data_IF_772148162964
#
_entry.id   IF_772148162964
#
_cell.length_a   1.000
_cell.length_b   1.000
_cell.length_c   1.000
_cell.angle_alpha   90.00
_cell.angle_beta   90.00
_cell.angle_gamma   90.00
#
_symmetry.space_group_name_H-M   'P 1'
#
loop_
_entity.id
_entity.type
_entity.pdbx_description
1 polymer ?
#
# COMPACT_ATOMS: atom_id res chain seq x y z
N UNK A 1 12.11 -0.26 -13.59
CA UNK A 1 11.15 -0.92 -13.54
C UNK A 1 10.58 -0.71 -12.06
N UNK A 2 9.14 -0.18 -11.83
CA UNK A 2 8.56 0.30 -10.94
C UNK A 2 8.57 -1.11 -9.84
N UNK A 3 8.51 -0.90 -8.42
CA UNK A 3 8.57 -1.81 -7.50
C UNK A 3 7.19 -1.45 -6.72
N UNK A 4 6.52 -2.49 -6.23
CA UNK A 4 5.44 -2.26 -4.97
C UNK A 4 6.49 -2.45 -3.55
N UNK A 5 5.96 -1.92 -2.31
CA UNK A 5 6.78 -2.00 -0.97
C UNK A 5 5.69 -2.11 -0.41
N UNK A 6 5.15 -3.30 0.43
CA UNK A 6 4.35 -3.70 0.88
C UNK A 6 4.68 -3.80 2.69
N UNK A 7 3.84 -2.87 3.81
CA UNK A 7 3.94 -3.14 5.23
C UNK A 7 2.42 -3.25 5.67
N UNK A 8 2.65 -3.70 6.93
CA UNK A 8 1.09 -4.10 7.93
C UNK A 8 1.98 -3.24 9.03
N UNK A 9 1.56 -1.71 9.18
CA UNK A 9 1.56 -0.98 10.72
C UNK A 9 1.07 -1.35 11.49
N UNK A 10 0.55 -1.17 12.80
CA UNK A 10 0.02 -0.65 13.44
C UNK A 10 -1.30 -0.16 13.38
N UNK A 11 -2.47 0.04 13.62
CA UNK A 11 -3.88 0.36 13.03
C UNK A 11 -3.58 2.29 13.46
N UNK A 12 -2.70 2.60 14.97
CA UNK A 12 -2.41 3.75 15.13
C UNK A 12 -1.54 4.79 14.44
N UNK A 13 -1.09 3.86 13.50
CA UNK A 13 0.36 4.32 13.09
C UNK A 13 0.10 4.17 11.59
N UNK A 14 -1.26 3.49 10.73
CA UNK A 14 -1.56 3.72 9.50
C UNK A 14 -1.12 5.54 9.16
N UNK A 15 -1.82 5.92 9.51
CA UNK A 15 -1.58 7.73 8.79
C UNK A 15 -0.13 8.12 8.67
N UNK A 16 0.49 7.83 10.29
CA UNK A 16 2.02 8.29 10.03
C UNK A 16 3.07 7.56 8.79
N UNK A 17 2.65 6.30 8.66
CA UNK A 17 3.26 5.50 7.85
C UNK A 17 2.99 5.88 6.29
N UNK A 18 1.65 6.10 5.84
CA UNK A 18 1.10 6.51 4.90
C UNK A 18 2.22 7.92 4.22
N UNK A 19 1.92 9.04 5.23
CA UNK A 19 2.38 10.15 5.24
C UNK A 19 4.07 10.28 5.01
N UNK A 20 4.56 9.29 5.62
CA UNK A 20 5.88 8.90 5.28
C UNK A 20 6.44 8.20 4.19
N UNK A 21 5.71 7.86 3.63
CA UNK A 21 5.86 7.35 2.34
C UNK A 21 5.65 8.00 1.13
N UNK A 22 4.40 8.70 1.27
CA UNK A 22 4.21 9.90 0.33
C UNK A 22 5.64 11.09 0.07
N UNK A 23 5.91 11.09 1.80
CA UNK A 23 7.37 12.20 2.08
C UNK A 23 8.56 11.80 1.22
N UNK A 24 8.54 10.10 1.10
CA UNK A 24 9.53 9.71 0.39
C UNK A 24 9.26 9.63 -1.17
N UNK A 25 8.04 9.94 -1.80
CA UNK A 25 8.05 10.12 -3.02
C UNK A 25 7.31 8.90 -3.23
N UNK A 26 6.49 8.07 -3.18
CA UNK A 26 5.87 7.09 -3.80
C UNK A 26 4.98 7.70 -5.02
N UNK A 27 4.74 6.79 -5.43
CA UNK A 27 3.83 7.27 -6.84
C UNK A 27 2.74 7.15 -6.67
N UNK A 28 1.82 6.09 -5.98
CA UNK A 28 0.82 5.73 -5.16
C UNK A 28 0.95 4.67 -4.52
N UNK A 29 -0.64 5.40 -3.84
CA UNK A 29 -0.41 4.17 -2.23
C UNK A 29 -1.57 3.44 -1.96
N UNK A 30 -1.96 2.43 -1.78
CA UNK A 30 -3.10 1.55 -2.09
C UNK A 30 -3.61 1.04 -0.24
N UNK A 31 -4.68 1.05 0.58
CA UNK A 31 -4.53 0.54 1.29
C UNK A 31 -5.61 -0.90 1.31
N UNK A 32 -5.15 -1.80 1.72
CA UNK A 32 -6.12 -2.84 1.31
C UNK A 32 -6.41 -3.65 3.01
N UNK A 33 -7.63 -3.93 2.49
CA UNK A 33 -7.85 -4.98 3.70
C UNK A 33 -7.04 -6.23 3.81
N UNK A 34 -6.51 -6.41 5.72
CA UNK A 34 -5.68 -7.47 6.13
C UNK A 34 -6.32 -8.74 6.24
N UNK A 35 -7.88 -8.79 6.27
CA UNK A 35 -8.47 -9.54 7.29
C UNK A 35 -10.05 -9.59 6.65
N UNK A 36 -10.42 -9.21 5.59
CA UNK A 36 -11.12 -9.73 4.91
C UNK A 36 -12.72 -9.02 5.98
N UNK A 37 -12.72 -8.12 6.49
CA UNK A 37 -13.31 -7.01 7.75
C UNK A 37 -14.89 -6.99 7.08
N UNK A 38 -16.04 -6.92 6.89
CA UNK A 38 -16.72 -6.21 6.55
C UNK A 38 -17.09 -4.72 7.19
N UNK A 39 -16.46 -3.60 6.11
CA UNK A 39 -16.81 -2.27 7.08
C UNK A 39 -18.08 -2.20 6.34
N UNK A 40 -19.24 -1.62 7.48
CA UNK A 40 -20.95 -1.18 7.28
C UNK A 40 -20.87 -0.28 6.94
N UNK A 41 -21.68 0.50 6.67
CA UNK A 41 -22.25 2.04 5.93
C UNK A 41 -21.76 2.79 7.46
N UNK A 42 -20.99 3.67 8.05
CA UNK A 42 -20.49 4.74 8.74
C UNK A 42 -21.52 5.56 8.94
N UNK A 43 -21.84 6.21 10.04
CA UNK A 43 -22.73 7.30 10.37
C UNK A 43 -22.56 8.23 9.45
N UNK A 44 -23.36 9.50 9.32
CA UNK A 44 -22.44 10.85 8.74
C UNK A 44 -21.65 11.40 9.47
N UNK A 45 -20.56 11.63 9.45
CA UNK A 45 -18.99 12.32 9.49
C UNK A 45 -18.75 11.15 10.34
N UNK A 46 -18.86 9.62 10.08
CA UNK A 46 -17.95 8.45 10.36
C UNK A 46 -17.27 8.04 9.59
N UNK A 47 -15.42 7.53 9.54
CA UNK A 47 -14.91 6.92 8.66
C UNK A 47 -13.94 6.04 9.23
N UNK A 48 -14.50 4.62 9.66
CA UNK A 48 -14.21 3.65 10.19
C UNK A 48 -12.82 2.79 9.16
N UNK A 49 -11.81 2.61 9.89
CA UNK A 49 -11.06 2.08 9.41
C UNK A 49 -10.78 0.64 9.28
N UNK A 50 -10.07 -0.26 8.07
CA UNK A 50 -10.25 -1.17 8.69
C UNK A 50 -9.09 -2.16 10.37
N UNK A 51 -8.97 -2.65 10.98
CA UNK A 51 -8.94 -3.30 12.49
C UNK A 51 -6.94 -4.01 11.65
N UNK A 52 -6.90 -4.02 10.58
CA UNK A 52 -5.68 -4.75 10.14
C UNK A 52 -5.96 -4.02 8.84
N UNK A 53 -4.63 -3.26 8.57
CA UNK A 53 -4.38 -2.47 7.01
C UNK A 53 -3.03 -2.89 6.37
N UNK A 54 -2.95 -3.38 5.15
CA UNK A 54 -1.55 -3.51 4.33
C UNK A 54 -1.66 -2.02 3.49
N UNK A 55 -0.69 -1.58 3.74
CA UNK A 55 0.03 -0.33 2.81
C UNK A 55 0.45 -0.54 1.92
N UNK A 56 0.13 -0.65 0.32
CA UNK A 56 0.89 -0.68 -1.00
C UNK A 56 1.35 0.52 -1.45
N UNK A 57 2.35 1.09 -1.61
CA UNK A 57 3.15 1.38 -2.11
C UNK A 57 3.57 1.45 -3.46
N UNK A 58 3.49 2.59 -4.83
CA UNK A 58 4.22 2.33 -6.23
C UNK A 58 5.95 2.76 -5.68
N UNK A 59 6.15 2.40 -5.51
CA UNK A 59 7.83 3.38 -5.44
C UNK A 59 8.64 3.62 -7.10
N UNK A 60 8.70 4.78 -7.40
CA UNK A 60 9.39 5.54 -8.43
C UNK A 60 11.04 4.29 -8.55
N UNK A 61 11.58 4.39 -9.91
CA UNK A 61 13.12 3.26 -9.70
C UNK A 61 14.17 3.91 -9.02
N UNK A 62 13.84 5.55 -9.00
CA UNK A 62 14.61 6.03 -8.40
C UNK A 62 14.90 6.29 -6.75
N UNK A 63 14.00 5.23 -5.44
CA UNK A 63 13.89 4.97 -4.47
C UNK A 63 14.13 3.74 -4.42
N UNK A 64 15.49 4.08 -3.11
CA UNK A 64 15.44 2.55 -2.80
C UNK A 64 14.68 1.91 -2.11
N UNK A 65 14.05 0.69 -1.84
CA UNK A 65 12.97 -0.21 -1.30
C UNK A 65 13.71 -0.51 0.19
N UNK A 66 15.38 -0.65 0.36
CA UNK A 66 15.56 -1.35 1.34
C UNK A 66 15.93 -0.18 2.46
N UNK A 67 16.45 1.28 1.85
CA UNK A 67 17.05 2.34 2.56
C UNK A 67 15.50 2.83 2.76
N UNK A 68 14.17 3.03 2.60
CA UNK A 68 13.13 3.00 2.80
C UNK A 68 12.87 2.65 3.79
N UNK A 69 12.59 0.93 4.07
CA UNK A 69 12.05 0.12 5.12
C UNK A 69 13.46 -0.02 6.38
N UNK A 70 14.68 0.96 6.29
CA UNK A 70 15.55 0.73 6.76
C UNK A 70 14.87 2.59 7.78
N UNK A 71 14.49 3.45 6.92
CA UNK A 71 14.40 4.20 7.11
C UNK A 71 12.60 4.31 8.50
N UNK A 72 11.99 3.63 8.11
CA UNK A 72 10.78 3.41 8.31
C UNK A 72 10.64 2.84 9.75
N UNK A 73 11.78 1.96 9.85
CA UNK A 73 12.02 1.20 11.06
C UNK A 73 12.44 2.07 12.31
N UNK A 74 13.33 3.19 11.22
CA UNK A 74 13.87 4.09 12.36
C UNK A 74 12.68 4.89 13.18
N UNK A 75 11.93 5.48 12.16
CA UNK A 75 10.89 6.13 12.57
C UNK A 75 9.90 5.43 13.69
N UNK A 76 9.81 4.14 13.77
CA UNK A 76 9.64 3.11 14.54
C UNK A 76 7.68 2.94 13.68
N UNK A 77 7.57 3.12 12.37
CA UNK A 77 6.48 2.56 12.02
C UNK A 77 6.15 1.86 11.42
N UNK A 78 7.10 0.40 11.41
CA UNK A 78 7.57 -1.01 11.17
C UNK A 78 8.22 -1.46 12.13
N UNK A 79 8.48 -2.90 12.55
CA UNK A 79 9.21 -3.26 13.91
C UNK A 79 10.54 -3.55 13.20
N UNK A 80 10.80 -3.94 12.27
CA UNK A 80 11.94 -4.01 11.27
C UNK A 80 12.21 -3.78 9.87
N UNK A 81 13.31 -3.91 9.42
CA UNK A 81 12.95 -3.31 7.64
C UNK A 81 12.78 -5.15 7.22
N UNK A 82 12.40 -6.39 7.73
CA UNK A 82 11.97 -7.40 7.11
C UNK A 82 10.83 -7.56 7.27
N UNK A 83 9.98 -6.53 7.85
CA UNK A 83 8.37 -6.28 7.83
C UNK A 83 7.91 -5.88 6.71
N UNK A 84 8.95 -5.13 5.65
CA UNK A 84 8.39 -4.71 4.11
C UNK A 84 8.48 -5.92 3.46
N UNK A 85 7.75 -6.16 2.47
CA UNK A 85 7.78 -6.68 0.77
C UNK A 85 7.93 -5.98 0.40
N UNK A 86 8.93 -6.52 -0.74
CA UNK A 86 9.02 -5.82 -2.08
C UNK A 86 9.08 -6.83 -3.35
N UNK A 87 7.97 -6.42 -4.47
CA UNK A 87 7.63 -7.06 -5.62
C UNK A 87 7.92 -6.23 -6.50
N UNK A 88 8.35 -6.60 -7.57
CA UNK A 88 8.87 -6.11 -9.25
C UNK A 88 7.52 -6.23 -9.57
N UNK A 89 6.40 -4.51 -10.37
CA UNK A 89 5.72 -4.94 -10.64
C UNK A 89 5.98 -4.78 -12.28
N UNK A 90 5.78 -6.07 -13.17
CA UNK A 90 6.26 -6.14 -14.26
C UNK A 90 5.24 -5.03 -14.92
N UNK A 91 5.83 -4.46 -15.70
CA UNK A 91 5.09 -3.50 -16.75
C UNK A 91 4.18 -3.89 -17.96
N UNK A 92 2.73 -3.61 -17.53
CA UNK A 92 1.78 -4.44 -18.88
C UNK A 92 1.11 -3.08 -19.36
N UNK A 93 0.75 -3.09 -20.58
CA UNK A 93 -0.67 -2.60 -20.78
C UNK A 93 -1.87 -2.66 -20.54
N UNK A 94 -2.16 -1.77 -18.75
CA UNK A 94 -3.17 -2.04 -18.21
C UNK A 94 -4.58 -1.51 -19.23
N UNK A 95 -4.51 -0.75 -19.81
CA UNK A 95 -5.59 -0.30 -21.39
C UNK A 95 -6.01 -1.62 -21.93
N UNK A 96 -5.29 -2.38 -22.08
CA UNK A 96 -5.36 -3.88 -23.02
C UNK A 96 -5.36 -4.94 -22.39
N UNK A 97 -4.92 -5.32 -20.85
CA UNK A 97 -4.74 -6.11 -20.14
C UNK A 97 -6.73 -6.32 -19.77
N UNK A 98 -7.18 -5.02 -19.31
CA UNK A 98 -8.49 -5.79 -18.73
C UNK A 98 -9.36 -6.18 -20.12
N UNK A 99 -9.46 -5.66 -21.36
CA UNK A 99 -10.11 -5.70 -22.30
C UNK A 99 -10.35 -7.65 -22.44
N UNK A 100 -9.08 -8.07 -22.33
CA UNK A 100 -8.89 -9.65 -22.32
C UNK A 100 -9.83 -10.58 -21.56
N UNK A 101 -10.08 -9.93 -20.23
CA UNK A 101 -11.22 -10.24 -19.53
C UNK A 101 -12.40 -9.90 -19.12
N UNK A 102 -12.76 -8.55 -20.01
CA UNK A 102 -14.00 -8.43 -20.46
C UNK A 102 -14.75 -9.42 -20.78
N UNK A 103 -16.50 -9.63 -20.32
CA UNK A 103 -17.22 -10.63 -21.00
C UNK A 103 -18.66 -9.47 -20.46
N UNK A 104 -19.29 -8.93 -21.63
CA UNK A 104 -20.12 -8.09 -21.37
C UNK A 104 -21.06 -9.01 -20.90
N UNK A 105 -22.38 -8.01 -20.23
CA UNK A 105 -23.23 -8.64 -19.90
C UNK A 105 -24.57 -8.51 -20.72
N UNK A 106 -25.44 -9.85 -20.91
CA UNK A 106 -26.38 -9.96 -21.63
C UNK A 106 -28.21 -9.59 -20.80
#
# INVERSE_FOLDING_TARGET
MPRTFQIQPDASLIEAAENALWQSGALAITLLDAADQPLLEPGPGEMPMWQRVTIEALLPDSLDPVELALQMTAMGLIDSPAAAQLAELPERDWTRAWMDRFRPMR
#
